data_IF_265649100310
#
_entry.id   IF_265649100310
#
_cell.length_a   1.000
_cell.length_b   1.000
_cell.length_c   1.000
_cell.angle_alpha   90.00
_cell.angle_beta   90.00
_cell.angle_gamma   90.00
#
_symmetry.space_group_name_H-M   'P 1'
#
loop_
_entity.id
_entity.type
_entity.pdbx_description
1 polymer ?
#
# COMPACT_ATOMS: atom_id res chain seq x y z
N UNK A 1 45.57 -16.68 -26.17
CA UNK A 1 44.39 -17.19 -26.52
C UNK A 1 44.38 -18.05 -25.45
N UNK A 2 43.26 -18.26 -24.55
CA UNK A 2 43.08 -19.47 -23.75
C UNK A 2 41.43 -19.95 -24.02
N UNK A 3 41.23 -21.14 -23.90
CA UNK A 3 40.47 -21.85 -24.30
C UNK A 3 39.77 -22.17 -23.03
N UNK A 4 38.20 -22.06 -22.65
CA UNK A 4 37.17 -22.90 -21.79
C UNK A 4 35.77 -23.61 -22.57
N UNK A 5 35.87 -25.45 -22.03
CA UNK A 5 35.56 -26.02 -22.33
C UNK A 5 33.86 -26.03 -21.69
N UNK A 6 32.72 -26.11 -23.34
CA UNK A 6 31.39 -27.15 -22.68
C UNK A 6 30.80 -27.15 -21.49
N UNK A 7 29.93 -26.62 -21.59
CA UNK A 7 28.51 -27.92 -21.40
C UNK A 7 27.18 -27.33 -21.61
N UNK A 8 26.30 -28.09 -21.20
CA UNK A 8 24.85 -28.18 -22.44
C UNK A 8 23.38 -28.20 -21.96
N UNK A 9 22.84 -27.54 -23.05
CA UNK A 9 21.23 -27.68 -23.13
C UNK A 9 20.24 -27.55 -21.97
N UNK A 10 19.05 -26.69 -22.02
CA UNK A 10 17.92 -26.34 -21.87
C UNK A 10 17.12 -26.51 -23.03
N UNK A 11 16.57 -27.47 -23.66
CA UNK A 11 15.48 -27.86 -24.69
C UNK A 11 13.91 -27.72 -23.87
N UNK A 12 13.58 -26.37 -23.92
CA UNK A 12 11.56 -25.73 -23.93
C UNK A 12 11.14 -26.40 -24.96
N UNK A 13 10.36 -27.55 -24.57
CA UNK A 13 9.05 -28.27 -25.75
C UNK A 13 8.01 -27.69 -25.08
N UNK A 14 6.89 -26.76 -25.54
CA UNK A 14 5.43 -26.73 -24.80
C UNK A 14 4.61 -27.28 -26.06
N UNK A 15 4.07 -28.48 -25.77
CA UNK A 15 3.74 -29.23 -26.42
C UNK A 15 2.05 -28.81 -25.93
N UNK A 16 1.61 -27.82 -26.91
CA UNK A 16 0.27 -27.68 -26.78
C UNK A 16 -1.11 -28.80 -26.77
N UNK A 17 -1.53 -28.91 -26.15
CA UNK A 17 -2.38 -30.09 -26.05
C UNK A 17 -3.55 -29.23 -25.07
N UNK A 18 -4.75 -28.41 -25.93
CA UNK A 18 -5.96 -28.60 -25.75
C UNK A 18 -7.08 -28.85 -26.90
N UNK A 19 -7.73 -30.05 -26.76
CA UNK A 19 -8.62 -30.23 -28.25
C UNK A 19 -9.84 -28.97 -27.53
N UNK A 20 -10.49 -29.27 -28.83
CA UNK A 20 -11.89 -28.15 -29.08
C UNK A 20 -13.11 -28.95 -28.03
N UNK A 21 -13.83 -28.50 -27.75
CA UNK A 21 -15.35 -28.78 -28.10
C UNK A 21 -16.37 -27.77 -27.84
N UNK A 22 -17.10 -27.58 -28.93
CA UNK A 22 -17.91 -26.73 -29.07
C UNK A 22 -19.41 -27.30 -28.54
N UNK A 23 -19.83 -26.30 -27.89
CA UNK A 23 -21.72 -26.67 -27.77
C UNK A 23 -22.90 -25.07 -28.20
N UNK A 24 -23.03 -25.07 -29.17
CA UNK A 24 -23.88 -24.00 -29.74
C UNK A 24 -25.78 -24.57 -28.82
N UNK A 25 -25.89 -23.07 -28.22
CA UNK A 25 -27.25 -23.66 -27.71
C UNK A 25 -28.35 -22.31 -27.77
N UNK A 26 -29.46 -22.66 -28.71
CA UNK A 26 -30.01 -21.27 -29.32
C UNK A 26 -31.05 -20.88 -28.14
N UNK A 27 -30.90 -19.28 -29.04
CA UNK A 27 -31.96 -18.59 -28.25
C UNK A 27 -33.62 -18.77 -27.72
N UNK A 28 -33.85 -18.17 -26.50
CA UNK A 28 -35.04 -17.88 -25.91
C UNK A 28 -35.49 -16.47 -26.13
N UNK A 29 -36.28 -15.95 -26.19
CA UNK A 29 -36.18 -14.10 -25.95
C UNK A 29 -37.84 -14.15 -25.34
N UNK A 30 -37.56 -13.03 -24.45
CA UNK A 30 -38.56 -11.99 -23.94
C UNK A 30 -39.60 -12.68 -22.30
N UNK A 31 -38.78 -11.77 -21.48
CA UNK A 31 -40.04 -11.35 -20.74
C UNK A 31 -39.63 -9.72 -19.95
N UNK A 32 -40.12 -8.73 -20.59
CA UNK A 32 -39.61 -7.51 -19.88
C UNK A 32 -41.01 -7.34 -18.68
N UNK A 33 -39.92 -7.16 -17.49
CA UNK A 33 -40.72 -6.82 -16.65
C UNK A 33 -40.16 -5.66 -15.93
N UNK A 34 -40.85 -4.28 -16.10
CA UNK A 34 -41.10 -3.08 -16.02
C UNK A 34 -41.01 -3.75 -14.16
N UNK A 35 -40.17 -3.06 -13.37
CA UNK A 35 -39.71 -2.63 -12.09
C UNK A 35 -39.81 -1.45 -12.22
N UNK A 36 -40.89 -0.40 -12.41
CA UNK A 36 -41.46 1.00 -11.73
C UNK A 36 -40.75 0.58 -10.24
N UNK A 37 -39.89 0.96 -9.88
CA UNK A 37 -39.67 0.76 -8.31
C UNK A 37 -38.62 2.42 -8.02
N UNK A 38 -39.54 3.35 -7.64
CA UNK A 38 -38.73 4.70 -7.43
C UNK A 38 -38.07 4.54 -6.29
N UNK A 39 -37.04 4.30 -6.53
CA UNK A 39 -35.09 4.12 -5.92
C UNK A 39 -35.05 5.66 -5.57
N UNK A 40 -35.05 6.30 -4.16
CA UNK A 40 -35.02 7.54 -3.68
C UNK A 40 -33.27 7.23 -3.99
N UNK A 41 -32.51 8.95 -4.20
CA UNK A 41 -31.61 9.12 -4.33
C UNK A 41 -31.18 8.64 -2.74
N UNK A 42 -30.51 7.58 -2.85
CA UNK A 42 -29.13 6.88 -1.73
C UNK A 42 -28.37 7.72 -1.64
N UNK A 43 -28.15 8.42 -0.52
CA UNK A 43 -27.11 9.44 0.09
C UNK A 43 -25.92 8.74 -0.20
N UNK A 44 -24.98 9.08 -0.80
CA UNK A 44 -23.82 8.28 -0.66
C UNK A 44 -23.04 8.32 1.31
N UNK A 45 -23.61 7.39 1.78
CA UNK A 45 -23.36 7.27 3.37
C UNK A 45 -22.05 7.50 3.33
N UNK A 46 -21.28 8.49 3.72
CA UNK A 46 -19.83 8.64 4.41
C UNK A 46 -19.27 7.71 4.21
N UNK A 47 -18.23 6.97 3.94
CA UNK A 47 -17.32 6.18 3.89
C UNK A 47 -16.55 5.42 5.35
N UNK A 48 -17.38 5.41 6.08
CA UNK A 48 -16.69 5.19 7.69
C UNK A 48 -16.11 3.58 7.49
N UNK A 49 -14.63 3.85 6.85
CA UNK A 49 -14.25 2.71 6.77
C UNK A 49 -13.41 2.56 8.35
N UNK A 50 -14.72 1.29 8.97
CA UNK A 50 -14.67 0.48 10.02
C UNK A 50 -13.09 0.00 10.32
N UNK A 51 -12.37 0.70 10.44
CA UNK A 51 -10.54 0.22 10.98
C UNK A 51 -10.86 0.04 12.25
N UNK A 52 -11.43 -0.93 13.12
CA UNK A 52 -11.68 -1.18 14.37
C UNK A 52 -12.05 -2.84 14.33
N UNK A 53 -10.61 -3.57 14.37
CA UNK A 53 -10.19 -4.87 15.06
C UNK A 53 -8.86 -5.60 14.91
N UNK A 54 -8.45 -5.20 13.69
CA UNK A 54 -7.24 -5.48 13.43
C UNK A 54 -6.00 -4.55 13.35
N UNK A 55 -4.80 -4.66 14.78
CA UNK A 55 -3.63 -4.43 14.41
C UNK A 55 -3.07 -3.25 13.51
N UNK A 56 -3.75 -1.84 13.51
CA UNK A 56 -3.32 -0.67 12.75
C UNK A 56 -2.69 0.06 13.67
N UNK A 57 -1.45 0.28 13.82
CA UNK A 57 -1.14 1.54 14.60
C UNK A 57 -0.87 2.54 14.63
N UNK A 58 -2.06 3.07 13.36
CA UNK A 58 -1.90 4.78 12.57
C UNK A 58 -2.29 5.23 12.80
N UNK A 59 -3.48 5.07 13.50
CA UNK A 59 -5.01 5.84 13.55
C UNK A 59 -4.39 7.24 14.91
N UNK A 60 -4.50 8.42 14.69
CA UNK A 60 -3.87 9.37 15.20
C UNK A 60 -2.98 9.41 16.10
N UNK A 61 -1.86 9.20 15.24
CA UNK A 61 -0.57 8.84 15.81
C UNK A 61 0.51 9.81 15.00
N UNK A 62 1.50 10.32 16.49
CA UNK A 62 2.74 11.06 15.58
C UNK A 62 3.85 10.08 15.62
N UNK A 63 5.61 10.40 14.87
CA UNK A 63 6.24 9.44 14.71
C UNK A 63 7.76 9.95 14.40
N UNK A 64 8.60 9.90 15.68
CA UNK A 64 9.82 10.06 15.78
C UNK A 64 10.52 9.56 14.16
N UNK A 65 11.28 9.98 13.43
CA UNK A 65 11.82 9.12 12.18
C UNK A 65 13.00 9.80 12.10
N UNK A 66 14.44 8.53 11.91
CA UNK A 66 15.42 8.91 11.60
C UNK A 66 15.69 8.08 9.86
N UNK A 67 16.73 8.89 9.48
CA UNK A 67 17.49 8.31 8.08
C UNK A 67 17.93 6.53 8.68
N UNK A 68 17.24 6.07 7.72
CA UNK A 68 18.12 4.38 7.73
C UNK A 68 19.55 4.22 7.71
N UNK A 69 20.24 5.08 6.95
CA UNK A 69 21.46 4.95 6.69
C UNK A 69 22.84 4.49 7.91
N UNK A 70 22.16 5.83 8.76
CA UNK A 70 23.16 6.00 10.30
C UNK A 70 22.62 4.84 11.19
N UNK A 71 21.40 3.50 10.94
CA UNK A 71 21.11 2.71 11.55
C UNK A 71 20.03 3.36 13.09
N UNK A 72 19.94 2.95 14.12
CA UNK A 72 18.74 3.34 14.90
C UNK A 72 19.94 4.10 16.02
N UNK A 73 19.93 4.99 15.48
CA UNK A 73 20.62 6.27 16.59
C UNK A 73 20.76 6.87 17.68
N UNK A 74 18.92 7.40 17.45
CA UNK A 74 18.20 8.53 17.74
C UNK A 74 18.48 9.89 17.30
N UNK A 75 18.98 9.84 15.98
CA UNK A 75 19.16 11.10 14.92
C UNK A 75 17.77 11.16 14.28
N UNK A 76 16.86 11.70 15.45
CA UNK A 76 15.31 11.94 15.27
C UNK A 76 15.41 13.20 14.46
N UNK A 77 14.52 12.83 13.12
CA UNK A 77 14.14 14.60 12.06
C UNK A 77 13.42 15.03 12.92
N UNK A 78 13.52 16.35 12.99
CA UNK A 78 12.77 17.46 13.79
C UNK A 78 11.17 18.12 13.19
N UNK A 79 10.99 17.18 12.23
CA UNK A 79 9.77 17.37 11.47
C UNK A 79 9.22 15.79 11.49
N UNK A 80 8.35 15.28 12.70
CA UNK A 80 7.96 14.04 12.70
C UNK A 80 6.79 13.42 11.64
N UNK A 81 6.38 12.40 11.09
CA UNK A 81 5.59 11.81 10.76
C UNK A 81 4.06 12.01 11.30
N UNK A 82 2.98 11.97 10.97
CA UNK A 82 1.65 12.34 11.51
C UNK A 82 0.62 11.38 10.86
N UNK A 83 0.52 10.49 11.22
CA UNK A 83 -0.75 9.69 10.67
C UNK A 83 -1.87 9.54 11.40
N UNK A 84 -3.42 10.42 10.31
CA UNK A 84 -4.55 10.75 10.65
C UNK A 84 -5.54 9.04 10.37
N UNK A 85 -6.32 9.09 11.40
CA UNK A 85 -7.69 8.04 11.01
C UNK A 85 -7.75 7.84 9.60
N UNK A 86 -8.35 9.42 8.77
CA UNK A 86 -9.41 9.44 7.69
C UNK A 86 -8.39 8.68 6.74
N UNK A 87 -7.29 8.06 6.63
CA UNK A 87 -6.42 8.18 5.95
C UNK A 87 -5.17 8.56 5.72
N UNK A 88 -5.10 9.79 5.86
CA UNK A 88 -3.62 10.68 5.69
C UNK A 88 -2.79 10.68 6.51
N UNK A 89 -1.90 10.85 5.83
CA UNK A 89 -0.31 10.84 6.18
C UNK A 89 -0.08 12.46 5.75
N UNK A 90 1.41 12.90 6.70
CA UNK A 90 2.36 14.11 6.54
C UNK A 90 2.87 14.47 7.29
N UNK A 91 4.52 14.97 6.89
CA UNK A 91 5.52 15.58 7.31
C UNK A 91 5.72 16.67 7.81
N UNK A 92 5.32 17.52 8.56
CA UNK A 92 4.82 18.92 8.33
C UNK A 92 4.59 19.68 7.00
N UNK A 93 5.40 20.56 6.49
CA UNK A 93 5.04 20.87 4.58
C UNK A 93 6.11 20.61 4.11
N UNK A 94 6.82 19.07 4.27
CA UNK A 94 7.75 18.58 3.47
C UNK A 94 7.06 17.69 2.58
N UNK A 95 5.84 17.03 2.73
CA UNK A 95 4.92 16.58 2.16
C UNK A 95 4.09 16.04 2.64
N UNK A 96 2.90 15.75 1.84
CA UNK A 96 2.08 15.42 2.82
C UNK A 96 1.39 14.00 1.46
N UNK A 97 0.51 13.14 2.14
CA UNK A 97 -0.31 11.78 1.16
C UNK A 97 -1.27 10.88 1.87
N UNK A 98 -1.60 9.81 1.41
CA UNK A 98 -2.18 8.72 1.84
C UNK A 98 -1.66 7.56 2.43
N UNK A 99 -2.55 6.60 3.28
CA UNK A 99 -1.96 5.20 3.54
C UNK A 99 -3.32 4.49 3.53
N UNK A 100 -2.91 3.16 3.01
CA UNK A 100 -3.40 2.44 2.69
C UNK A 100 -3.42 1.26 3.57
N UNK A 101 -3.97 0.21 4.28
CA UNK A 101 -3.52 -0.96 4.74
C UNK A 101 -3.49 -2.14 3.56
N UNK A 102 -2.34 -3.03 4.17
CA UNK A 102 -2.03 -3.70 3.15
C UNK A 102 -1.97 -5.17 3.59
N UNK A 103 -1.27 -5.10 5.07
CA UNK A 103 -1.66 -6.00 5.96
C UNK A 103 -1.90 -6.24 7.28
N UNK A 104 -1.81 -7.12 8.15
CA UNK A 104 -2.65 -6.80 9.65
C UNK A 104 -0.66 -5.73 10.32
N UNK A 105 0.26 -5.95 9.66
CA UNK A 105 1.52 -5.09 9.95
C UNK A 105 2.01 -4.20 9.14
N UNK A 106 1.21 -3.80 8.28
CA UNK A 106 1.93 -3.13 7.09
C UNK A 106 0.62 -2.40 6.35
N UNK A 107 1.66 -1.18 6.01
CA UNK A 107 0.88 0.13 5.35
C UNK A 107 1.17 0.24 3.78
N UNK A 108 1.00 0.02 3.02
CA UNK A 108 1.19 1.26 1.47
C UNK A 108 1.23 2.67 2.21
N UNK A 109 2.29 3.06 1.32
CA UNK A 109 2.07 4.72 1.55
C UNK A 109 2.12 5.92 0.09
N UNK A 110 2.05 6.47 -0.04
CA UNK A 110 1.60 6.94 -1.31
C UNK A 110 1.74 9.38 -0.60
N UNK A 111 2.91 9.34 -1.24
CA UNK A 111 3.19 10.61 -0.77
C UNK A 111 3.54 11.77 -2.11
N UNK A 112 3.32 13.52 -1.64
CA UNK A 112 3.68 14.15 -2.74
C UNK A 112 4.45 15.01 -2.12
N UNK A 113 5.64 15.23 -3.05
CA UNK A 113 6.69 16.42 -1.97
C UNK A 113 6.01 17.80 -2.16
N UNK A 114 6.27 18.09 -0.97
CA UNK A 114 5.76 20.22 -1.38
C UNK A 114 6.95 20.33 -2.52
N UNK A 115 7.62 19.88 -3.26
CA UNK A 115 8.69 20.72 -4.32
C UNK A 115 8.18 21.28 -5.36
N UNK A 116 9.09 22.05 -5.57
CA UNK A 116 8.58 22.80 -7.36
C UNK A 116 7.60 21.87 -7.88
N UNK A 117 7.79 20.69 -8.14
CA UNK A 117 7.73 19.73 -9.30
C UNK A 117 6.37 18.67 -8.93
N UNK A 118 5.87 18.91 -7.62
CA UNK A 118 5.23 17.95 -7.23
C UNK A 118 5.51 16.56 -7.49
N UNK A 119 6.80 15.62 -6.76
CA UNK A 119 7.45 14.50 -6.90
C UNK A 119 6.60 13.60 -6.41
N UNK A 120 5.51 12.62 -6.57
CA UNK A 120 5.18 11.08 -5.87
C UNK A 120 5.77 10.79 -5.80
N UNK A 121 5.91 9.96 -4.47
CA UNK A 121 6.79 8.64 -4.08
C UNK A 121 5.93 7.84 -3.53
N UNK A 122 6.02 6.73 -3.33
CA UNK A 122 5.75 5.46 -2.64
C UNK A 122 6.79 4.74 -1.43
N UNK A 123 5.86 4.39 -0.48
CA UNK A 123 6.92 3.43 0.31
C UNK A 123 5.65 2.10 0.86
N UNK A 124 6.15 1.23 1.56
CA UNK A 124 5.85 0.46 2.52
C UNK A 124 6.47 0.48 3.96
N UNK A 125 5.68 0.87 4.94
CA UNK A 125 5.79 1.00 6.64
C UNK A 125 5.12 -0.69 7.20
N UNK A 126 6.12 -1.43 8.09
CA UNK A 126 6.14 -2.07 8.53
C UNK A 126 6.38 -2.22 10.00
N UNK A 127 5.27 -2.47 10.90
CA UNK A 127 5.39 -2.59 12.14
C UNK A 127 5.57 -3.83 12.75
N UNK A 128 7.06 -3.28 13.45
CA UNK A 128 7.45 -4.09 14.26
C UNK A 128 7.16 -4.62 16.12
N UNK A 129 6.37 -3.17 16.30
CA UNK A 129 5.66 -3.22 17.49
C UNK A 129 4.26 -2.04 17.34
N UNK A 130 3.80 -1.60 18.56
CA UNK A 130 2.63 -0.99 18.33
C UNK A 130 3.61 0.37 18.09
N UNK A 131 4.68 0.34 18.66
CA UNK A 131 5.51 1.55 19.02
C UNK A 131 6.61 1.94 18.16
N UNK A 132 6.91 0.93 17.10
CA UNK A 132 8.12 1.33 16.11
C UNK A 132 7.45 0.71 14.58
N UNK A 133 8.15 1.23 14.06
CA UNK A 133 8.14 0.34 12.69
C UNK A 133 9.05 1.13 11.68
N UNK A 134 9.79 0.68 10.60
CA UNK A 134 10.49 0.68 9.73
C UNK A 134 10.03 0.51 7.77
N UNK A 135 9.82 2.09 7.56
CA UNK A 135 9.83 2.60 6.30
C UNK A 135 10.49 1.87 5.08
N UNK A 136 10.42 1.21 4.16
CA UNK A 136 10.91 0.78 3.11
C UNK A 136 10.20 0.90 1.67
N UNK A 137 12.07 1.27 1.20
CA UNK A 137 11.84 1.81 -0.39
C UNK A 137 12.12 0.96 -1.16
N UNK A 138 12.00 1.04 -2.57
CA UNK A 138 12.23 -0.46 -3.07
C UNK A 138 12.95 -1.57 -2.69
N UNK A 139 12.40 -2.01 -1.29
CA UNK A 139 12.84 -3.22 -1.01
C UNK A 139 13.87 -2.58 0.03
N UNK A 140 14.13 -1.81 0.47
CA UNK A 140 15.24 -1.87 1.29
C UNK A 140 14.50 -0.50 2.39
N UNK A 141 15.24 -0.53 3.61
CA UNK A 141 15.46 0.21 4.79
C UNK A 141 15.70 1.85 4.61
N UNK A 142 14.32 2.57 5.13
CA UNK A 142 14.41 3.90 3.86
C UNK A 142 14.31 4.49 5.32
N UNK A 143 13.35 4.53 6.47
CA UNK A 143 13.53 5.04 7.58
C UNK A 143 13.19 4.24 8.54
N UNK A 144 13.82 4.47 10.39
CA UNK A 144 13.26 3.81 10.86
C UNK A 144 12.18 4.61 12.22
N UNK A 145 11.14 4.28 12.45
CA UNK A 145 10.45 5.32 13.54
C UNK A 145 9.83 4.90 14.70
N UNK A 146 9.73 5.79 15.62
CA UNK A 146 9.57 5.82 16.79
C UNK A 146 8.66 6.04 17.73
N UNK A 147 7.28 5.86 18.03
CA UNK A 147 6.11 6.75 18.43
C UNK A 147 6.32 7.60 19.26
N UNK A 148 5.80 8.69 19.05
CA UNK A 148 5.49 9.83 19.98
C UNK A 148 4.60 10.23 20.68
N UNK A 149 4.84 9.75 22.01
CA UNK A 149 3.56 10.19 22.55
C UNK A 149 3.18 11.83 23.27
N UNK A 150 2.25 12.04 22.95
CA UNK A 150 1.98 13.80 24.11
C UNK A 150 2.21 13.27 25.37
N UNK A 151 3.23 13.91 25.70
CA UNK A 151 3.58 14.09 26.80
C UNK A 151 2.64 15.37 27.52
N UNK A 152 1.84 14.96 28.08
CA UNK A 152 0.47 15.94 28.68
C UNK A 152 1.01 16.65 30.07
#
# INVERSE_FOLDING_TARGET
MKRFLTAPIAKFNPLMAVCALSLTTLALPIAAIAQDALQSPDTPAPMTIAHSRQGIYVNNTQWLVEYADNGRNGDYHAVPWVFSADGTVRAGDLWHGVWKVKSKDSIHVSITMHDRHATMEHFTVKFTSPDQFTAYKNGHAYRYAVRQYAHH
#
